data_IF_026090461831
#
_entry.id   IF_026090461831
#
_cell.length_a   1.000
_cell.length_b   1.000
_cell.length_c   1.000
_cell.angle_alpha   90.00
_cell.angle_beta   90.00
_cell.angle_gamma   90.00
#
_symmetry.space_group_name_H-M   'P 1'
#
loop_
_entity.id
_entity.type
_entity.pdbx_description
1 polymer ?
#
# COMPACT_ATOMS: atom_id res chain seq x y z
N UNK A 1 -9.70 -7.66 9.24
CA UNK A 1 -9.41 -9.16 8.55
C UNK A 1 -7.82 -9.56 9.72
N UNK A 2 -8.00 -10.79 9.62
CA UNK A 2 -6.58 -11.09 11.14
C UNK A 2 -6.15 -11.81 10.07
N UNK A 3 -3.88 -11.02 9.73
CA UNK A 3 -3.70 -11.59 9.14
C UNK A 3 -2.81 -12.99 9.45
N UNK A 4 -2.61 -14.35 9.00
CA UNK A 4 -2.10 -15.13 9.89
C UNK A 4 0.10 -14.78 9.21
N UNK A 5 0.60 -14.82 10.46
CA UNK A 5 2.23 -15.14 10.47
C UNK A 5 3.06 -15.40 8.91
N UNK A 6 2.61 -16.54 8.46
CA UNK A 6 2.90 -17.05 7.27
C UNK A 6 2.87 -15.77 5.99
N UNK A 7 1.52 -15.04 5.83
CA UNK A 7 1.02 -14.12 4.74
C UNK A 7 1.84 -12.90 5.27
N UNK A 8 2.13 -12.32 6.66
CA UNK A 8 2.71 -11.22 6.85
C UNK A 8 4.30 -11.61 6.37
N UNK A 9 4.72 -12.55 6.38
CA UNK A 9 5.85 -13.00 5.98
C UNK A 9 5.92 -13.13 4.35
N UNK A 10 5.09 -13.38 3.85
CA UNK A 10 4.92 -13.00 2.29
C UNK A 10 5.00 -11.29 1.71
N UNK A 11 4.75 -10.54 2.58
CA UNK A 11 4.07 -8.85 2.15
C UNK A 11 6.26 -8.65 2.24
N UNK A 12 7.00 -9.34 3.10
CA UNK A 12 8.29 -8.91 2.32
C UNK A 12 8.63 -8.75 1.49
N UNK A 13 8.49 -9.52 0.47
CA UNK A 13 8.73 -9.87 -0.78
C UNK A 13 7.73 -9.25 -1.87
N UNK A 14 8.29 -8.00 -2.73
CA UNK A 14 7.07 -7.01 -3.40
C UNK A 14 6.90 -7.50 -4.17
N UNK A 15 7.49 -8.70 -4.80
CA UNK A 15 6.58 -9.36 -5.94
C UNK A 15 5.32 -10.46 -5.63
N UNK A 16 5.52 -11.58 -4.83
CA UNK A 16 4.74 -12.02 -4.21
C UNK A 16 3.54 -10.99 -3.31
N UNK A 17 3.70 -9.82 -2.86
CA UNK A 17 3.02 -9.01 -2.10
C UNK A 17 2.10 -8.52 -3.27
N UNK A 18 2.14 -8.04 -3.98
CA UNK A 18 1.71 -7.22 -5.29
C UNK A 18 0.76 -7.98 -6.19
N UNK A 19 1.41 -9.13 -5.94
CA UNK A 19 0.41 -10.41 -6.81
C UNK A 19 -0.39 -10.97 -5.68
N UNK A 20 0.40 -11.13 -4.45
CA UNK A 20 -1.84 -11.55 -3.85
C UNK A 20 -2.22 -10.11 -3.60
N UNK A 21 -1.88 -8.52 -3.32
CA UNK A 21 -2.85 -8.29 -3.34
C UNK A 21 -4.27 -7.72 -5.13
N UNK A 22 -3.57 -7.75 -5.92
CA UNK A 22 -4.20 -7.97 -7.15
C UNK A 22 -4.92 -8.93 -7.47
N UNK A 23 -4.77 -10.39 -6.84
CA UNK A 23 -5.17 -11.98 -5.95
C UNK A 23 -6.17 -11.28 -5.66
N UNK A 24 -6.47 -10.28 -4.21
CA UNK A 24 -7.41 -9.92 -3.44
C UNK A 24 -8.18 -9.57 -4.01
N UNK A 25 -7.75 -7.76 -5.07
CA UNK A 25 -8.81 -7.29 -5.70
C UNK A 25 -9.70 -7.62 -6.27
N UNK A 26 -9.26 -8.68 -7.15
CA UNK A 26 -9.98 -9.76 -7.78
C UNK A 26 -10.79 -10.62 -7.56
N UNK A 27 -10.84 -10.94 -6.10
CA UNK A 27 -11.77 -11.78 -5.35
C UNK A 27 -12.83 -11.02 -4.84
N UNK A 28 -12.40 -9.64 -4.79
CA UNK A 28 -13.80 -8.53 -4.20
C UNK A 28 -14.08 -8.23 -5.62
N UNK A 29 -14.30 -8.88 -6.88
CA UNK A 29 -14.63 -7.67 -8.20
C UNK A 29 -13.87 -6.39 -7.78
N UNK A 30 -12.92 -6.45 -7.18
CA UNK A 30 -12.73 -4.98 -7.20
C UNK A 30 -11.26 -4.96 -8.13
N UNK A 31 -10.86 -3.70 -8.91
CA UNK A 31 -9.73 -3.81 -9.67
C UNK A 31 -8.64 -2.08 -9.34
N UNK A 32 -7.33 -2.20 -9.73
CA UNK A 32 -6.38 -0.98 -9.52
C UNK A 32 -7.25 0.20 -9.90
N UNK A 33 -8.30 0.04 -10.73
CA UNK A 33 -8.91 1.23 -11.71
C UNK A 33 -10.23 1.64 -10.64
N UNK A 34 -11.24 0.85 -10.57
CA UNK A 34 -12.20 1.04 -9.66
C UNK A 34 -11.56 1.89 -8.36
N UNK A 35 -10.57 1.15 -7.61
CA UNK A 35 -9.61 2.12 -6.35
C UNK A 35 -9.64 3.23 -6.71
N UNK A 36 -8.83 3.29 -8.01
CA UNK A 36 -8.17 4.74 -8.27
C UNK A 36 -9.17 5.85 -8.47
N UNK A 37 -10.25 4.88 -9.22
CA UNK A 37 -11.63 6.20 -9.59
C UNK A 37 -12.27 6.72 -7.78
N UNK A 38 -12.74 5.74 -7.18
CA UNK A 38 -13.50 6.11 -5.85
C UNK A 38 -12.58 7.01 -4.92
N UNK A 39 -10.62 6.74 -5.21
CA UNK A 39 -10.26 7.58 -4.50
C UNK A 39 -9.64 8.97 -5.19
N UNK A 40 -10.47 9.23 -6.75
CA UNK A 40 -10.10 10.40 -6.99
C UNK A 40 -8.18 10.66 -8.11
N UNK A 41 -7.51 9.54 -7.73
CA UNK A 41 -6.74 9.48 -8.07
C UNK A 41 -6.17 8.57 -9.67
N UNK A 42 -4.79 8.49 -10.09
CA UNK A 42 -4.91 7.71 -11.68
C UNK A 42 -4.66 6.71 -11.49
N UNK A 43 -5.01 5.89 -12.11
CA UNK A 43 -4.37 4.00 -11.67
C UNK A 43 -3.03 3.90 -11.92
N UNK A 44 -1.80 4.89 -12.85
CA UNK A 44 -0.54 4.40 -12.96
C UNK A 44 -0.34 5.00 -10.96
N UNK A 45 -1.28 5.92 -10.29
CA UNK A 45 -0.41 6.33 -8.88
C UNK A 45 -0.41 5.01 -8.39
N UNK A 46 -1.74 4.49 -8.13
CA UNK A 46 -1.92 2.93 -7.47
C UNK A 46 -0.84 1.94 -7.66
N UNK A 47 -0.44 1.75 -9.38
CA UNK A 47 0.73 1.11 -9.98
C UNK A 47 1.56 1.32 -9.28
N UNK A 48 2.26 2.49 -8.94
CA UNK A 48 3.23 3.15 -8.55
C UNK A 48 3.47 2.68 -7.06
N UNK A 49 2.66 2.87 -6.39
CA UNK A 49 2.65 2.22 -4.64
C UNK A 49 3.45 1.05 -4.80
N UNK A 50 2.86 0.16 -5.48
CA UNK A 50 3.33 -1.16 -5.65
C UNK A 50 4.94 -1.02 -5.87
N UNK A 51 5.21 -0.73 -6.62
CA UNK A 51 6.81 -0.79 -6.98
C UNK A 51 7.59 0.33 -6.01
N UNK A 52 7.35 1.65 -5.71
CA UNK A 52 8.11 2.70 -4.89
C UNK A 52 7.05 3.59 -3.36
N UNK A 53 8.22 3.46 -3.00
CA UNK A 53 6.65 4.23 -1.36
C UNK A 53 6.09 5.43 -1.76
N UNK A 54 4.84 4.93 -1.71
CA UNK A 54 3.82 5.98 -1.94
C UNK A 54 2.58 6.45 -1.30
N UNK A 55 2.70 6.92 -0.23
CA UNK A 55 2.10 6.90 1.60
C UNK A 55 0.78 6.93 1.22
N UNK A 56 0.23 7.66 0.38
CA UNK A 56 -1.51 8.15 -0.42
C UNK A 56 -1.89 6.74 -0.89
N UNK A 57 -1.70 6.21 -1.52
CA UNK A 57 -2.06 5.29 -2.55
C UNK A 57 -1.86 3.85 -1.95
N UNK A 58 -0.65 3.68 -0.76
CA UNK A 58 -0.69 2.61 0.07
C UNK A 58 -1.53 2.63 0.64
N UNK A 59 -1.79 3.71 1.30
CA UNK A 59 -3.14 3.97 2.51
C UNK A 59 -4.63 3.46 1.19
N UNK A 60 -5.04 3.89 0.16
CA UNK A 60 -6.42 3.78 -0.75
C UNK A 60 -6.03 2.25 -0.82
N UNK A 61 -5.04 1.51 -1.14
CA UNK A 61 -5.03 -0.05 -1.29
C UNK A 61 -5.34 -0.84 -0.21
N UNK A 62 -4.80 -0.54 1.11
CA UNK A 62 -5.07 -0.89 2.42
C UNK A 62 -6.69 -0.73 2.44
N UNK A 63 -6.78 0.45 2.77
CA UNK A 63 -8.55 0.67 2.88
C UNK A 63 -9.37 -0.51 2.21
N UNK A 64 -9.14 -0.41 0.97
CA UNK A 64 -10.14 -1.20 0.12
C UNK A 64 -9.42 -2.80 0.50
N UNK A 65 -8.67 -3.66 1.21
CA UNK A 65 -8.70 -4.36 1.75
C UNK A 65 -9.26 -4.63 3.20
N UNK A 66 -9.39 -3.40 3.90
CA UNK A 66 -9.97 -3.48 5.26
C UNK A 66 -8.66 -3.70 5.95
N UNK A 67 -7.63 -2.98 5.28
CA UNK A 67 -6.24 -3.83 6.21
C UNK A 67 -4.87 -2.09 6.41
N UNK A 68 -5.10 -1.90 7.35
CA UNK A 68 -3.30 -0.75 7.95
C UNK A 68 -2.41 -0.52 6.43
N UNK A 69 -1.81 0.32 6.13
CA UNK A 69 -0.96 0.22 5.20
C UNK A 69 0.79 0.16 5.57
N UNK A 70 0.46 -0.66 7.28
CA UNK A 70 1.37 -0.87 8.02
C UNK A 70 1.75 -2.03 7.73
N UNK A 71 0.72 -2.80 7.72
CA UNK A 71 0.33 -4.69 7.59
C UNK A 71 1.04 -5.24 6.31
N UNK A 72 0.76 -4.40 5.49
CA UNK A 72 0.57 -4.52 4.07
C UNK A 72 1.89 -4.37 3.61
N UNK A 73 2.69 -2.95 4.18
CA UNK A 73 3.96 -2.22 3.14
C UNK A 73 4.83 -2.71 5.18
N UNK A 74 5.09 -3.73 5.53
CA UNK A 74 6.08 -3.46 6.84
C UNK A 74 7.48 -2.96 6.40
N UNK A 75 7.95 -3.21 5.43
CA UNK A 75 9.14 -2.18 5.42
C UNK A 75 8.98 -1.13 5.20
N UNK A 76 8.29 -0.05 4.79
CA UNK A 76 7.64 1.33 4.79
C UNK A 76 7.09 2.11 5.66
N UNK A 77 6.90 1.38 6.73
CA UNK A 77 6.13 1.89 7.57
C UNK A 77 6.87 1.60 9.03
N UNK A 78 6.92 2.45 10.32
CA UNK A 78 7.53 2.32 11.60
C UNK A 78 6.56 1.61 12.36
N UNK A 79 6.84 1.28 13.39
CA UNK A 79 6.23 0.98 14.44
C UNK A 79 4.94 1.69 14.73
N UNK A 80 4.99 3.13 14.64
CA UNK A 80 4.18 4.59 14.86
C UNK A 80 3.33 5.02 13.28
N UNK A 81 3.07 3.98 12.82
CA UNK A 81 2.29 3.68 11.28
C UNK A 81 2.68 5.31 10.77
N UNK A 82 4.15 5.79 10.91
CA UNK A 82 4.77 6.55 9.93
C UNK A 82 5.20 6.53 8.49
N UNK A 83 5.02 6.74 7.12
CA UNK A 83 5.84 6.24 6.29
C UNK A 83 7.21 6.65 6.33
N UNK A 84 7.95 5.57 6.17
CA UNK A 84 9.86 6.23 6.27
C UNK A 84 9.77 6.76 4.24
N UNK A 85 8.96 7.40 3.82
CA UNK A 85 9.41 8.25 2.91
C UNK A 85 10.36 9.85 3.45
N UNK A 86 11.60 9.92 3.01
CA UNK A 86 11.70 10.93 2.48
C UNK A 86 11.15 12.22 2.32
N UNK A 87 10.38 12.97 2.74
CA UNK A 87 9.75 13.97 2.30
C UNK A 87 10.90 14.66 1.66
N UNK A 88 10.52 15.36 0.22
CA UNK A 88 11.60 16.24 -0.35
C UNK A 88 11.95 17.33 0.57
N UNK A 89 12.24 18.62 0.17
CA UNK A 89 13.59 19.40 0.70
C UNK A 89 13.34 19.76 2.62
N UNK A 90 14.15 19.49 3.10
CA UNK A 90 13.75 19.86 4.70
C UNK A 90 13.14 21.04 4.46
N UNK A 91 12.43 21.29 6.22
CA UNK A 91 11.79 22.17 5.87
C UNK A 91 12.89 23.17 6.86
N UNK A 92 13.17 24.22 6.02
CA UNK A 92 13.77 25.59 6.27
C UNK A 92 13.03 25.79 7.85
N UNK A 93 14.53 25.44 8.70
CA UNK A 93 14.27 26.28 10.10
C UNK A 93 13.57 27.35 9.71
N UNK A 94 12.63 28.45 10.38
CA UNK A 94 12.19 29.63 10.67
C UNK A 94 12.93 30.27 11.95
#
# INVERSE_FOLDING_TARGET
MDIDTKTSKLFRNKAKRRAWIIYQLALTDRSLASIAREAGISRQAVWQALIKPYPRAEKIIAESLNLTPETLFPERYDSSGVPNRKRGRPPTKK
#
